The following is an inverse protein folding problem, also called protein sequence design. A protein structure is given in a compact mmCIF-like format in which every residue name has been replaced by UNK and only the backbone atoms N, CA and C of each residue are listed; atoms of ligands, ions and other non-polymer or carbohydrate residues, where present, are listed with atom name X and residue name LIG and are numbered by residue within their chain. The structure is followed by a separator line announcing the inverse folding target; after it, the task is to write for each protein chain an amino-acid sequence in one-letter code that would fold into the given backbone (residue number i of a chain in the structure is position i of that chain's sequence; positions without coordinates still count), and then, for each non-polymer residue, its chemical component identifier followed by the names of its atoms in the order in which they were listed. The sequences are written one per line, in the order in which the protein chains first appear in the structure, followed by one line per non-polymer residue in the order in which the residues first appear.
data_IF_103249005999
#
_entry.id   IF_103249005999
#
_cell.length_a   1.000
_cell.length_b   1.000
_cell.length_c   1.000
_cell.angle_alpha   90.00
_cell.angle_beta   90.00
_cell.angle_gamma   90.00
#
_symmetry.space_group_name_H-M   'P 1'
#
loop_
_entity.id
_entity.type
_entity.pdbx_description
1 polymer ?
#
# COMPACT_ATOMS: atom_id res chain seq x y z
N UNK A 1 13.07 -6.99 16.65
CA UNK A 1 12.09 -7.45 15.09
C UNK A 1 12.93 -7.39 13.80
N UNK A 2 12.53 -8.31 13.28
CA UNK A 2 13.02 -8.13 11.80
C UNK A 2 11.70 -8.17 10.35
N UNK A 3 12.42 -7.84 9.88
CA UNK A 3 11.10 -7.85 8.52
C UNK A 3 11.19 -7.57 7.20
N UNK A 4 10.98 -8.46 6.46
CA UNK A 4 11.57 -7.98 4.82
C UNK A 4 10.88 -7.66 3.89
N UNK A 5 11.56 -6.27 3.12
CA UNK A 5 10.50 -5.23 2.46
C UNK A 5 11.09 -5.41 0.94
N UNK A 6 10.34 -5.08 0.15
CA UNK A 6 10.84 -4.86 -1.38
C UNK A 6 11.12 -3.48 -1.32
N UNK A 7 12.30 -3.04 -2.07
CA UNK A 7 12.89 -1.73 -2.79
C UNK A 7 14.20 -2.48 -3.27
N UNK A 8 13.89 -2.27 -4.82
CA UNK A 8 15.24 -2.85 -5.75
C UNK A 8 15.74 -4.13 -5.30
N UNK A 9 15.04 -5.65 -4.63
CA UNK A 9 15.15 -6.22 -3.80
C UNK A 9 14.47 -6.44 -3.03
N UNK A 10 15.16 -7.71 -2.38
CA UNK A 10 14.46 -8.28 -0.78
C UNK A 10 15.65 -7.29 0.04
N UNK A 11 15.37 -6.27 1.29
CA UNK A 11 16.06 -5.86 1.92
C UNK A 11 15.36 -6.40 3.53
N UNK A 12 16.36 -6.90 4.34
CA UNK A 12 16.20 -7.53 5.37
C UNK A 12 16.38 -6.13 6.47
N UNK A 13 15.55 -5.38 7.10
CA UNK A 13 15.71 -4.45 8.17
C UNK A 13 15.35 -4.65 9.55
N UNK A 14 16.06 -4.16 10.45
CA UNK A 14 16.07 -4.35 11.56
C UNK A 14 15.85 -3.47 12.71
N UNK A 15 15.90 -1.79 12.17
CA UNK A 15 16.10 -0.69 12.36
C UNK A 15 15.25 -0.08 11.95
N UNK A 16 14.45 1.10 12.14
CA UNK A 16 13.66 2.16 11.92
C UNK A 16 11.99 1.67 11.35
N UNK A 17 11.92 0.45 11.87
CA UNK A 17 10.73 -0.29 12.13
C UNK A 17 9.35 0.52 12.29
N UNK A 18 8.57 1.23 11.18
CA UNK A 18 7.51 1.97 12.28
C UNK A 18 5.98 0.72 12.00
N UNK A 19 5.38 0.60 12.87
CA UNK A 19 3.99 -0.39 12.72
C UNK A 19 2.79 1.15 12.69
N UNK A 20 2.11 0.54 11.74
CA UNK A 20 0.83 1.84 12.00
C UNK A 20 -0.20 1.07 12.53
N UNK A 21 -0.52 2.19 13.37
CA UNK A 21 -1.54 2.07 14.57
C UNK A 21 -2.79 2.51 14.81
N UNK A 22 -3.76 2.42 14.81
CA UNK A 22 -5.19 3.54 15.02
C UNK A 22 -6.06 2.99 16.19
N UNK A 23 -6.91 4.25 17.03
CA UNK A 23 -8.02 4.01 17.66
C UNK A 23 -8.65 3.49 16.51
N UNK A 24 -9.30 4.02 15.38
CA UNK A 24 -9.94 4.26 14.75
C UNK A 24 -10.07 2.89 13.62
N UNK A 25 -10.18 1.45 13.59
CA UNK A 25 -10.09 0.47 13.09
C UNK A 25 -10.77 0.67 11.70
N UNK A 26 -11.61 0.95 12.33
CA UNK A 26 -13.79 1.41 11.43
C UNK A 26 -13.29 2.10 10.19
N UNK A 27 -12.26 3.36 10.11
CA UNK A 27 -12.07 3.90 8.93
C UNK A 27 -11.04 3.52 8.14
N UNK A 28 -10.41 2.48 8.14
CA UNK A 28 -9.66 1.73 7.61
C UNK A 28 -10.59 0.54 6.57
N UNK A 29 -10.22 1.07 5.59
CA UNK A 29 -10.79 -0.20 4.69
C UNK A 29 -9.69 -0.56 3.24
N UNK A 30 -9.80 -2.23 3.07
CA UNK A 30 -8.92 -2.51 1.66
C UNK A 30 -9.90 -2.27 0.34
N UNK A 31 -9.46 -1.54 -0.23
CA UNK A 31 -10.38 -1.35 -1.80
C UNK A 31 -9.16 -1.94 -3.07
N UNK A 32 -10.25 -3.15 -3.79
CA UNK A 32 -9.30 -3.57 -5.04
C UNK A 32 -9.46 -2.67 -5.86
N UNK A 33 -7.92 -2.95 -6.68
CA UNK A 33 -7.75 -1.74 -8.00
C UNK A 33 -6.91 -2.71 -8.78
N UNK A 34 -6.49 -2.38 -9.94
CA UNK A 34 -5.33 -2.62 -10.75
C UNK A 34 -4.15 -1.51 -11.37
N UNK A 35 -3.36 -1.88 -11.71
CA UNK A 35 -2.31 -1.16 -12.55
C UNK A 35 -3.11 -0.08 -13.24
N UNK A 36 -3.73 -0.65 -13.72
CA UNK A 36 -4.88 0.75 -15.05
C UNK A 36 -5.06 1.48 -14.64
N UNK A 37 -5.95 1.09 -13.62
CA UNK A 37 -7.09 2.21 -13.14
C UNK A 37 -6.67 2.93 -11.68
N UNK A 38 -5.74 2.74 -11.14
CA UNK A 38 -5.29 3.07 -9.42
C UNK A 38 -5.89 4.21 -9.91
N UNK A 39 -5.03 5.57 -10.33
CA UNK A 39 -5.75 6.75 -10.30
C UNK A 39 -6.82 7.22 -10.40
N UNK A 40 -7.87 6.36 -11.51
CA UNK A 40 -9.44 6.87 -11.40
C UNK A 40 -9.73 5.77 -9.84
N UNK A 41 -9.81 4.73 -9.81
CA UNK A 41 -10.18 4.57 -8.68
C UNK A 41 -9.67 5.17 -6.82
N UNK A 42 -9.04 5.55 -6.96
CA UNK A 42 -7.96 6.82 -5.86
C UNK A 42 -8.79 8.00 -6.17
N UNK A 43 -9.65 8.39 -6.63
CA UNK A 43 -10.12 9.59 -6.83
C UNK A 43 -11.26 10.04 -5.75
N UNK A 44 -10.88 11.15 -5.36
CA UNK A 44 -11.67 10.92 -3.78
C UNK A 44 -11.95 10.05 -3.08
N UNK A 45 -10.73 9.35 -2.89
CA UNK A 45 -9.99 8.72 -2.00
C UNK A 45 -8.65 9.21 -0.86
N UNK A 46 -8.53 8.34 0.02
CA UNK A 46 -7.02 8.71 0.72
C UNK A 46 -6.35 7.17 0.96
N UNK A 47 -5.90 7.20 -0.30
CA UNK A 47 -4.75 6.05 0.21
C UNK A 47 -3.70 6.12 1.01
N UNK A 48 -3.11 5.29 2.12
CA UNK A 48 -2.59 5.49 2.96
C UNK A 48 -0.81 5.40 2.41
N UNK A 49 -0.42 6.51 2.86
CA UNK A 49 1.07 6.65 2.92
C UNK A 49 1.79 5.56 3.39
N UNK A 50 2.70 4.60 2.92
CA UNK A 50 3.45 3.71 3.25
C UNK A 50 4.76 4.32 3.82
N UNK A 51 5.42 5.70 2.84
CA UNK A 51 6.62 5.82 2.46
C UNK A 51 6.68 6.79 1.32
N UNK A 52 8.46 6.74 1.04
CA UNK A 52 8.28 7.53 -0.23
C UNK A 52 9.63 7.31 -0.61
N UNK A 53 9.86 7.22 -2.42
CA UNK A 53 10.73 6.38 -2.59
C UNK A 53 11.88 7.56 -3.16
N UNK A 54 13.25 7.60 -2.33
CA UNK A 54 14.43 8.93 -2.32
C UNK A 54 15.04 8.24 -4.24
N UNK A 55 14.86 7.07 -4.21
CA UNK A 55 15.96 7.25 -5.79
C UNK A 55 15.19 7.84 -6.49
N UNK A 56 16.07 9.05 -7.84
CA UNK A 56 15.56 9.51 -8.24
C UNK A 56 14.17 10.60 -7.66
N UNK A 57 14.28 10.66 -6.75
CA UNK A 57 13.26 11.79 -6.22
C UNK A 57 11.03 11.31 -6.92
N UNK A 58 11.78 9.53 -6.97
CA UNK A 58 10.14 8.98 -7.77
C UNK A 58 8.92 9.67 -7.26
N UNK A 59 8.93 9.56 -5.90
CA UNK A 59 7.25 10.01 -4.97
C UNK A 59 7.06 8.97 -4.10
N UNK A 60 5.69 9.67 -3.49
CA UNK A 60 4.84 8.53 -2.47
C UNK A 60 4.30 6.77 -3.10
N UNK A 61 4.80 6.35 -1.87
CA UNK A 61 4.15 5.05 -1.68
C UNK A 61 3.07 4.66 -1.10
N UNK A 62 1.93 3.98 -1.37
CA UNK A 62 1.24 3.91 -0.85
C UNK A 62 1.01 2.25 0.03
N UNK A 63 0.35 2.03 0.75
CA UNK A 63 0.53 0.64 1.47
C UNK A 63 -0.98 -0.35 0.46
N UNK A 64 -0.04 -1.36 0.10
CA UNK A 64 -1.24 -2.68 -0.69
C UNK A 64 -0.99 -3.68 -0.26
N UNK A 65 -1.85 -4.94 -0.68
CA UNK A 65 -2.04 -6.29 0.10
C UNK A 65 -2.38 -7.01 -1.01
N UNK A 66 -1.77 -8.28 -1.46
CA UNK A 66 -2.13 -9.03 -1.98
C UNK A 66 -2.08 -10.33 -1.54
N UNK A 67 -2.89 -11.46 -1.94
CA UNK A 67 -2.88 -12.89 -1.84
C UNK A 67 -2.37 -13.82 -2.84
N UNK A 68 -1.06 -14.04 -2.82
CA UNK A 68 0.02 -14.75 -3.66
C UNK A 68 0.22 -16.24 -2.80
N UNK A 69 0.32 -17.10 -3.65
CA UNK A 69 0.39 -18.28 -3.82
C UNK A 69 -0.31 -18.94 -2.19
N UNK A 70 -1.52 -18.39 -2.11
CA UNK A 70 -2.35 -18.55 -0.72
C UNK A 70 -1.99 -17.41 0.43
N UNK A 71 -0.56 -16.80 0.68
CA UNK A 71 -0.22 -16.09 1.68
C UNK A 71 -0.68 -14.93 1.63
N UNK A 72 -1.28 -14.24 2.36
CA UNK A 72 -1.47 -12.27 2.70
C UNK A 72 -0.38 -11.92 2.27
N UNK A 73 -0.05 -10.92 1.31
CA UNK A 73 1.69 -9.93 1.21
C UNK A 73 1.35 -8.86 1.46
N UNK A 74 1.92 -8.19 2.20
CA UNK A 74 1.68 -6.64 2.04
C UNK A 74 2.98 -5.99 1.94
N UNK A 75 2.58 -5.00 1.04
CA UNK A 75 3.72 -4.26 0.10
C UNK A 75 3.51 -3.18 0.15
N UNK A 76 5.09 -2.33 -0.94
CA UNK A 76 4.47 -0.35 -1.15
C UNK A 76 3.70 -0.81 -2.36
N UNK A 77 2.93 0.12 -2.79
CA UNK A 77 2.28 0.53 -4.03
C UNK A 77 3.03 1.84 -4.70
N UNK A 78 3.43 1.49 -5.64
CA UNK A 78 4.35 2.57 -6.25
C UNK A 78 3.58 3.60 -7.08
N UNK A 79 2.80 4.45 -6.96
CA UNK A 79 1.73 5.36 -7.33
C UNK A 79 2.05 6.05 -8.28
N UNK A 80 3.49 6.84 -8.33
CA UNK A 80 3.95 7.67 -9.24
C UNK A 80 4.47 7.32 -10.63
N UNK A 81 3.92 6.31 -10.68
CA UNK A 81 3.72 5.78 -12.45
C UNK A 81 2.50 6.27 -12.91
N UNK A 82 2.09 7.10 -13.79
CA UNK A 82 0.48 6.81 -13.73
C UNK A 82 0.03 5.48 -15.06
N UNK A 83 1.30 5.27 -15.53
CA UNK A 83 0.92 4.00 -16.31
C UNK A 83 1.06 2.45 -15.56
N UNK A 84 1.69 2.73 -14.63
CA UNK A 84 2.11 1.27 -14.06
C UNK A 84 2.36 1.20 -12.52
N UNK A 85 1.34 1.73 -12.04
CA UNK A 85 0.94 1.55 -10.33
C UNK A 85 1.43 0.12 -10.11
N UNK A 86 2.15 -0.83 -9.37
CA UNK A 86 2.70 -1.72 -9.28
C UNK A 86 2.70 -2.46 -7.49
N UNK A 87 1.72 -3.09 -7.34
CA UNK A 87 2.48 -3.45 -6.03
C UNK A 87 4.02 -4.43 -5.87
N UNK A 88 4.02 -3.95 -5.21
CA UNK A 88 5.76 -4.74 -4.91
C UNK A 88 5.46 -5.63 -2.95
N UNK A 89 5.67 -6.76 -3.12
CA UNK A 89 6.00 -7.59 -2.12
C UNK A 89 7.43 -8.45 -1.80
N UNK A 90 7.54 -8.91 -1.08
CA UNK A 90 8.90 -9.97 -0.90
C UNK A 90 8.04 -11.62 -0.83
N UNK A 91 8.82 -12.09 -1.61
CA UNK A 91 8.76 -13.82 -1.60
C UNK A 91 9.92 -14.42 -1.93
N UNK A 92 9.97 -15.69 -1.29
CA UNK A 92 11.35 -15.70 -0.85
C UNK A 92 12.48 -15.55 -1.59
N UNK A 93 12.65 -14.33 -0.80
CA UNK A 93 13.52 -14.06 -0.75
C UNK A 93 13.91 -12.81 -2.02
N UNK A 94 12.91 -12.81 -2.90
CA UNK A 94 12.97 -12.31 -4.00
C UNK A 94 11.42 -11.06 -4.26
N UNK A 95 12.08 -9.76 -4.89
CA UNK A 95 10.97 -8.89 -4.92
C UNK A 95 10.38 -9.81 -6.32
N UNK A 96 8.71 -9.83 -6.13
CA UNK A 96 8.07 -10.15 -6.63
C UNK A 96 6.63 -8.70 -6.65
N UNK A 97 6.19 -8.84 -8.00
CA UNK A 97 5.25 -7.45 -8.18
C UNK A 97 4.14 -8.07 -9.09
N UNK A 98 2.80 -7.19 -8.70
CA UNK A 98 1.41 -8.05 -9.02
C UNK A 98 0.73 -6.08 -9.91
N UNK A 99 0.29 -6.47 -10.71
CA UNK A 99 -1.07 -5.38 -11.62
C UNK A 99 -2.08 -5.22 -11.07
N UNK A 100 -2.44 -6.14 -9.66
CA UNK A 100 -3.63 -6.32 -8.93
C UNK A 100 -3.65 -6.95 -7.75
N UNK A 101 -4.37 -5.49 -6.67
CA UNK A 101 -4.31 -5.85 -5.84
C UNK A 101 -5.16 -5.09 -4.71
N UNK A 102 -5.05 -5.16 -3.37
CA UNK A 102 -6.07 -4.44 -2.49
C UNK A 102 -4.77 -2.83 -2.25
N UNK A 103 -5.88 -1.67 -2.05
CA UNK A 103 -4.85 -0.57 -1.00
C UNK A 103 -5.48 -0.39 0.08
N UNK A 104 -5.10 -0.13 1.03
CA UNK A 104 -5.41 -0.01 2.24
C UNK A 104 -5.93 1.86 2.16
N UNK A 105 -7.47 2.11 2.29
CA UNK A 105 -7.87 3.80 2.27
C UNK A 105 -8.13 3.93 3.74
N UNK A 106 -8.43 5.14 3.80
CA UNK A 106 -8.70 5.73 5.11
C UNK A 106 -9.90 6.74 4.52
N UNK A 107 -10.69 6.64 5.31
CA UNK A 107 -11.91 7.00 5.22
C UNK A 107 -11.93 8.46 6.22
N UNK A 108 -11.79 9.92 5.62
CA UNK A 108 -11.63 10.83 6.25
C UNK A 108 -12.92 11.99 6.47
N UNK A 109 -14.00 11.42 6.38
CA UNK A 109 -15.18 11.88 6.51
C UNK A 109 -15.99 12.37 7.77
N UNK A 110 -15.99 13.51 7.98
CA UNK A 110 -16.64 14.02 9.14
C UNK A 110 -17.50 12.93 9.98
N UNK A 111 -16.79 12.94 11.13
CA UNK A 111 -17.65 11.81 12.13
C UNK A 111 -19.27 12.21 12.45
N UNK A 112 -20.13 13.25 12.01
CA UNK A 112 -21.28 13.80 12.10
C UNK A 112 -22.28 13.43 10.73
N UNK A 113 -21.21 13.09 9.79
CA UNK A 113 -21.62 12.32 8.59
C UNK A 113 -22.22 11.19 8.50
N UNK A 114 -21.32 10.33 9.18
CA UNK A 114 -21.30 8.99 9.25
C UNK A 114 -22.87 8.54 10.04
N UNK A 115 -23.24 9.46 10.73
CA UNK A 115 -24.49 8.80 11.22
C UNK A 115 -25.87 8.82 10.70
N UNK A 116 -25.83 9.30 9.38
CA UNK A 116 -27.16 9.41 8.71
C UNK A 116 -27.06 8.57 7.61
N UNK A 117 -27.02 7.47 7.56
CA UNK A 117 -26.92 6.15 6.73
C UNK A 117 -27.14 5.43 7.48
#
# INVERSE_FOLDING_TARGET
MEVKVPGYGVSTINRLIKLLCTHEIARFSWMRTNAENFHADMINKHPVVGGYDHVENKGVMNIGRVMYQGILKIGNVAAYYSENVRLYFPHNDQEKNTRVYEVLIYDKSPLYLSKLV
#
